data_IF_502015382777
#
_entry.id   IF_502015382777
#
_cell.length_a   1.000
_cell.length_b   1.000
_cell.length_c   1.000
_cell.angle_alpha   90.00
_cell.angle_beta   90.00
_cell.angle_gamma   90.00
#
_symmetry.space_group_name_H-M   'P 1'
#
loop_
_entity.id
_entity.type
_entity.pdbx_description
1 polymer ?
#
# COMPACT_ATOMS: atom_id res chain seq x y z
N UNK A 1 19.70 -17.55 18.70
CA UNK A 1 19.20 -17.65 17.46
C UNK A 1 18.50 -16.32 17.26
N UNK A 2 18.37 -15.74 16.53
CA UNK A 2 17.28 -14.17 15.90
C UNK A 2 16.54 -14.94 15.46
N UNK A 3 14.86 -14.24 16.28
CA UNK A 3 13.69 -15.12 15.64
C UNK A 3 13.51 -13.58 14.73
N UNK A 4 13.77 -14.12 13.72
CA UNK A 4 13.24 -13.00 12.71
C UNK A 4 11.41 -13.10 12.83
N UNK A 5 11.10 -11.85 13.42
CA UNK A 5 9.49 -12.19 13.55
C UNK A 5 8.56 -12.19 11.86
N UNK A 6 8.71 -13.34 11.35
CA UNK A 6 7.92 -13.24 9.56
C UNK A 6 6.46 -12.35 9.77
N UNK A 7 6.14 -11.56 11.00
CA UNK A 7 5.29 -10.60 10.73
C UNK A 7 5.53 -9.44 10.46
N UNK A 8 6.81 -8.73 10.31
CA UNK A 8 7.19 -7.58 10.32
C UNK A 8 7.73 -6.78 8.84
N UNK A 9 7.08 -8.11 7.98
CA UNK A 9 8.03 -7.93 6.24
C UNK A 9 6.68 -7.28 6.08
N UNK A 10 5.66 -7.61 6.06
CA UNK A 10 4.18 -7.37 5.69
C UNK A 10 3.87 -5.57 6.23
N UNK A 11 4.43 -5.37 7.16
CA UNK A 11 4.11 -3.83 7.51
C UNK A 11 5.14 -3.21 6.97
N UNK A 12 6.36 -3.54 6.99
CA UNK A 12 7.90 -2.68 6.75
C UNK A 12 7.57 -2.12 5.41
N UNK A 13 7.38 -3.04 4.45
CA UNK A 13 6.72 -2.68 2.91
C UNK A 13 5.70 -1.91 3.07
N UNK A 14 5.19 -0.80 3.70
CA UNK A 14 4.21 -0.26 3.89
C UNK A 14 4.57 1.22 4.86
N UNK A 15 5.71 1.25 5.87
CA UNK A 15 6.25 1.81 6.68
C UNK A 15 7.18 3.10 6.31
N UNK A 16 7.96 2.70 4.56
CA UNK A 16 8.42 3.97 4.28
C UNK A 16 7.74 5.03 3.32
N UNK A 17 6.46 5.31 3.79
CA UNK A 17 5.64 6.34 2.88
C UNK A 17 5.14 5.91 1.41
N UNK A 18 5.94 4.33 1.08
CA UNK A 18 5.81 3.89 -0.34
C UNK A 18 5.32 2.31 0.22
N UNK A 19 4.65 1.90 -0.90
CA UNK A 19 3.79 0.11 -0.95
C UNK A 19 4.69 -0.40 -2.27
N UNK A 20 4.95 -1.44 -1.75
CA UNK A 20 5.17 -2.32 -3.56
C UNK A 20 3.40 -3.28 -3.54
N UNK A 21 3.25 -3.18 -4.18
CA UNK A 21 1.66 -3.63 -4.89
C UNK A 21 2.18 -5.75 -5.03
N UNK A 22 1.57 -6.31 -4.30
CA UNK A 22 1.75 -7.84 -4.53
C UNK A 22 0.36 -8.10 -4.80
N UNK A 23 0.30 -9.55 -5.16
CA UNK A 23 -0.32 -10.21 -5.90
C UNK A 23 -1.85 -10.67 -4.67
N UNK A 24 -2.60 -9.78 -4.85
CA UNK A 24 -3.94 -9.47 -3.89
C UNK A 24 -4.22 -8.67 -2.76
N UNK A 25 -3.00 -7.59 -3.24
CA UNK A 25 -3.66 -6.38 -2.60
C UNK A 25 -4.50 -5.16 -3.37
N UNK A 26 -5.10 -4.73 -2.65
CA UNK A 26 -6.09 -3.31 -3.29
C UNK A 26 -6.12 -2.11 -1.98
N UNK A 27 -6.24 -0.92 -2.89
CA UNK A 27 -5.62 0.26 -2.41
C UNK A 27 -6.90 0.31 -1.01
N UNK A 28 -7.87 -0.32 -0.74
CA UNK A 28 -8.62 -0.14 0.18
C UNK A 28 -8.08 -0.87 1.50
N UNK A 29 -7.60 -2.26 0.69
CA UNK A 29 -7.00 -3.30 2.07
C UNK A 29 -5.94 -2.61 2.53
N UNK A 30 -4.67 -1.75 1.71
CA UNK A 30 -3.77 -1.10 1.94
C UNK A 30 -3.56 0.10 2.57
N UNK A 31 -4.88 0.97 2.19
CA UNK A 31 -5.46 2.34 3.19
C UNK A 31 -5.68 1.41 4.83
N UNK A 32 -6.57 0.18 4.40
CA UNK A 32 -6.67 0.10 5.83
C UNK A 32 -5.86 -0.32 7.03
N UNK A 33 -4.29 -0.97 6.58
CA UNK A 33 -3.03 -1.36 6.96
C UNK A 33 -2.92 -0.31 7.09
N UNK A 34 -2.34 0.57 6.26
CA UNK A 34 -1.65 2.02 6.42
C UNK A 34 -2.10 3.39 7.52
N UNK A 35 -3.44 3.21 7.19
CA UNK A 35 -4.28 4.39 7.93
C UNK A 35 -5.00 4.00 8.96
N UNK A 36 -5.06 2.48 9.31
CA UNK A 36 -6.06 2.13 9.71
C UNK A 36 -7.74 2.24 9.32
N UNK A 37 -8.17 3.26 8.19
CA UNK A 37 -9.61 3.40 7.47
C UNK A 37 -8.89 2.74 5.94
N UNK A 38 -9.95 2.27 5.25
CA UNK A 38 -10.26 1.68 4.10
C UNK A 38 -10.64 2.67 2.81
N UNK A 39 -11.26 3.91 3.63
CA UNK A 39 -11.95 4.49 2.72
C UNK A 39 -10.98 6.01 2.25
N UNK A 40 -9.74 5.98 3.39
CA UNK A 40 -8.54 6.64 2.93
C UNK A 40 -7.65 6.16 1.85
N UNK A 41 -8.07 4.85 0.52
CA UNK A 41 -7.19 4.95 -0.50
C UNK A 41 -7.68 5.85 -1.66
N UNK A 42 -8.89 6.83 -1.15
CA UNK A 42 -8.77 8.12 -2.26
C UNK A 42 -7.65 8.74 -2.22
N UNK A 43 -6.82 9.03 -0.91
CA UNK A 43 -5.35 9.72 -0.92
C UNK A 43 -4.64 8.62 -1.72
N UNK A 44 -4.34 7.59 -1.59
CA UNK A 44 -3.54 6.85 -2.20
C UNK A 44 -3.57 7.24 -3.87
N UNK A 45 -4.94 7.24 -4.37
CA UNK A 45 -5.24 7.22 -5.35
C UNK A 45 -4.85 8.33 -6.28
N UNK A 46 -5.02 9.82 -5.22
CA UNK A 46 -4.76 10.62 -6.00
C UNK A 46 -3.29 11.33 -5.89
N UNK A 47 -2.33 10.50 -4.89
CA UNK A 47 -0.85 11.00 -4.63
C UNK A 47 -0.14 9.71 -6.22
N UNK A 48 -0.97 8.79 -6.53
CA UNK A 48 -0.46 8.59 -7.77
C UNK A 48 -1.08 8.07 -8.92
N UNK A 49 -2.35 9.13 -9.26
CA UNK A 49 -3.29 9.60 -10.37
C UNK A 49 -2.41 9.39 -12.00
N UNK A 50 -1.21 9.75 -11.83
CA UNK A 50 -0.14 9.30 -12.72
C UNK A 50 0.51 8.53 -13.13
N UNK A 51 0.10 7.42 -12.11
CA UNK A 51 0.21 5.96 -12.29
C UNK A 51 -0.12 4.98 -12.62
N UNK A 52 -1.76 5.34 -11.83
CA UNK A 52 -2.70 4.42 -11.42
C UNK A 52 -4.09 5.40 -12.99
N UNK A 53 -3.91 4.49 -13.94
CA UNK A 53 -4.39 4.80 -14.80
C UNK A 53 -6.31 4.67 -14.50
N UNK A 54 -6.14 3.17 -13.86
CA UNK A 54 -7.79 2.58 -13.43
C UNK A 54 -7.60 2.14 -12.10
N UNK A 55 -8.54 3.02 -10.86
CA UNK A 55 -7.96 2.13 -9.78
C UNK A 55 -7.98 1.04 -9.20
N UNK A 56 -8.89 0.51 -10.40
CA UNK A 56 -9.53 -1.21 -10.01
C UNK A 56 -8.51 -2.10 -10.97
N UNK A 57 -7.55 -1.69 -11.34
CA UNK A 57 -6.39 -2.42 -12.16
C UNK A 57 -5.08 -1.94 -11.67
N UNK A 58 -4.67 -2.55 -10.77
CA UNK A 58 -3.65 -2.06 -10.57
C UNK A 58 -2.45 -3.87 -10.13
N UNK A 59 -1.65 -3.66 -10.48
CA UNK A 59 -0.49 -5.01 -10.85
C UNK A 59 0.63 -5.18 -10.08
N UNK A 60 0.97 -6.73 -9.67
CA UNK A 60 2.04 -6.74 -8.81
C UNK A 60 3.30 -5.82 -9.27
N UNK A 61 3.99 -5.67 -8.44
CA UNK A 61 5.64 -4.74 -8.94
C UNK A 61 5.45 -3.40 -9.08
N UNK A 62 4.05 -2.43 -9.04
CA UNK A 62 3.97 -1.20 -8.80
C UNK A 62 4.12 -0.62 -7.35
N UNK A 63 4.79 0.36 -7.37
CA UNK A 63 5.14 1.30 -6.17
C UNK A 63 4.15 2.17 -6.00
N UNK A 64 3.66 2.47 -4.99
CA UNK A 64 2.51 3.52 -4.82
C UNK A 64 3.36 4.46 -3.71
N UNK A 65 2.86 5.80 -3.81
CA UNK A 65 2.82 6.18 -2.96
C UNK A 65 2.34 6.87 -1.77
N UNK A 66 2.27 6.68 -0.31
CA UNK A 66 1.79 6.51 0.94
C UNK A 66 1.48 7.70 1.15
N UNK A 67 0.75 8.82 1.21
CA UNK A 67 0.46 10.16 2.01
C UNK A 67 -0.12 9.74 3.37
N UNK A 68 0.52 10.35 4.17
CA UNK A 68 0.48 10.46 6.03
C UNK A 68 0.40 11.61 5.59
N UNK A 69 -1.36 12.07 5.70
CA UNK A 69 -1.66 13.89 6.30
C UNK A 69 -1.20 13.94 7.68
#
# INVERSE_FOLDING_TARGET
MVAVSLGDAEAQRFASGKAIIRRGDNLWTIARRVYGEGVKYTAIYQANTGQIRDPDRIYPGQVFDLPTE
#
